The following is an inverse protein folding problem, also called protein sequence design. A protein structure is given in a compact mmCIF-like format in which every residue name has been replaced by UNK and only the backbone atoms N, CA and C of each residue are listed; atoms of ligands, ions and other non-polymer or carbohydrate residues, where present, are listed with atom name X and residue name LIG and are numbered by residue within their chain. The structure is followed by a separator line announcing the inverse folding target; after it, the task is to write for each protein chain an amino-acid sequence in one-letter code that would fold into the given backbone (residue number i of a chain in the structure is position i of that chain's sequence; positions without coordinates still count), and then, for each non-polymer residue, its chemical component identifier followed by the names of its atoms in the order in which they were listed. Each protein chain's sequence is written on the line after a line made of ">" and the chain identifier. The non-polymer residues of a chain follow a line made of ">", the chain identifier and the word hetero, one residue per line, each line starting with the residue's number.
data_IF_804925353641
#
_entry.id   IF_804925353641
#
_cell.length_a   1.000
_cell.length_b   1.000
_cell.length_c   1.000
_cell.angle_alpha   90.00
_cell.angle_beta   90.00
_cell.angle_gamma   90.00
#
_symmetry.space_group_name_H-M   'P 1'
#
loop_
_entity.id
_entity.type
_entity.pdbx_description
1 polymer ?
#
# COMPACT_ATOMS: atom_id res chain seq x y z
N UNK A 1 -7.68 -7.22 16.32
CA UNK A 1 -7.19 -6.28 15.42
C UNK A 1 -8.57 -5.23 14.96
N UNK A 2 -8.92 -4.07 15.55
CA UNK A 2 -10.27 -3.27 14.90
C UNK A 2 -10.48 -3.87 13.51
N UNK A 3 -11.37 -4.19 13.53
CA UNK A 3 -11.88 -4.11 11.80
C UNK A 3 -12.87 -3.17 11.57
N UNK A 4 -13.67 -3.06 12.63
CA UNK A 4 -15.22 -1.99 12.49
C UNK A 4 -14.45 -0.55 11.96
N UNK A 5 -14.82 -0.43 10.59
CA UNK A 5 -14.90 1.24 10.08
C UNK A 5 -15.23 2.15 10.66
N UNK A 6 -16.28 1.82 11.44
CA UNK A 6 -16.81 3.44 12.45
C UNK A 6 -15.72 3.54 13.43
N UNK A 7 -14.95 2.21 13.91
CA UNK A 7 -14.30 2.44 15.35
C UNK A 7 -12.91 2.66 14.42
N UNK A 8 -12.88 2.55 12.99
CA UNK A 8 -11.03 3.03 12.94
C UNK A 8 -11.23 4.48 12.43
N UNK A 9 -12.56 4.85 12.14
CA UNK A 9 -12.86 6.32 11.72
C UNK A 9 -12.69 7.11 12.90
N UNK A 10 -13.45 7.28 14.09
CA UNK A 10 -13.72 7.53 15.43
C UNK A 10 -12.00 7.81 15.66
N UNK A 11 -11.35 6.64 15.53
CA UNK A 11 -9.69 6.69 16.01
C UNK A 11 -8.73 7.56 15.31
N UNK A 12 -9.08 7.34 13.63
CA UNK A 12 -8.39 8.98 12.84
C UNK A 12 -8.94 9.97 13.43
N UNK A 13 -10.01 10.31 13.66
CA UNK A 13 -10.74 11.60 13.95
C UNK A 13 -9.87 12.12 15.15
N UNK A 14 -9.70 10.77 16.48
CA UNK A 14 -9.13 11.65 17.57
C UNK A 14 -7.78 11.68 17.31
N UNK A 15 -6.89 11.21 16.53
CA UNK A 15 -5.56 11.11 16.12
C UNK A 15 -5.03 12.44 15.27
N UNK A 16 -6.01 13.10 14.82
CA UNK A 16 -5.99 14.10 13.93
C UNK A 16 -5.96 15.22 14.72
N UNK A 17 -6.56 15.90 16.04
CA UNK A 17 -7.42 16.91 17.02
C UNK A 17 -6.13 16.50 18.43
N UNK A 18 -5.06 15.65 18.53
CA UNK A 18 -4.26 15.31 19.25
C UNK A 18 -3.03 15.74 19.32
N UNK A 19 -3.15 17.22 20.31
CA UNK A 19 -1.46 18.06 19.90
C UNK A 19 -0.33 17.27 20.26
N UNK A 20 0.99 17.48 19.52
CA UNK A 20 1.93 16.44 19.55
C UNK A 20 1.78 15.24 18.75
N UNK A 21 1.07 14.90 17.74
CA UNK A 21 1.19 13.97 17.21
C UNK A 21 1.02 15.05 15.51
N UNK A 22 2.45 14.40 15.03
CA UNK A 22 2.29 15.37 13.76
C UNK A 22 1.54 14.77 12.66
N UNK A 23 1.71 13.30 12.62
CA UNK A 23 1.87 12.28 11.67
C UNK A 23 1.30 11.14 11.63
N UNK A 24 0.24 10.44 11.17
CA UNK A 24 -0.42 8.92 11.61
C UNK A 24 -0.46 8.29 10.18
N UNK A 25 0.12 6.80 10.34
CA UNK A 25 -0.39 6.00 9.22
C UNK A 25 -1.22 4.94 9.57
N UNK A 26 -2.35 4.51 8.94
CA UNK A 26 -3.36 3.41 8.88
C UNK A 26 -1.92 2.26 8.17
N UNK A 27 -2.01 1.16 8.56
CA UNK A 27 -0.94 0.16 8.31
C UNK A 27 -1.87 -1.08 8.56
N UNK A 28 -2.05 -1.46 7.45
CA UNK A 28 -1.90 -2.95 7.67
C UNK A 28 -1.18 -4.15 6.73
N UNK A 29 -0.70 -4.86 8.16
CA UNK A 29 0.66 -5.82 8.26
C UNK A 29 -0.16 -7.20 8.04
N UNK A 30 1.16 -7.73 7.03
CA UNK A 30 0.67 -9.10 6.72
C UNK A 30 2.89 -9.47 6.89
N UNK A 31 2.51 -11.17 6.50
CA UNK A 31 3.78 -11.75 6.47
C UNK A 31 4.21 -11.62 5.01
N UNK A 32 5.22 -11.33 4.55
CA UNK A 32 6.16 -10.82 2.99
C UNK A 32 5.56 -11.86 2.15
N UNK A 33 5.32 -13.25 2.64
CA UNK A 33 5.10 -14.24 1.04
C UNK A 33 5.93 -14.26 0.03
N UNK A 34 6.00 -14.30 -1.63
CA UNK A 34 6.28 -14.35 -2.63
C UNK A 34 5.51 -13.04 -3.13
N UNK A 35 5.92 -13.06 -4.28
CA UNK A 35 5.71 -11.69 -5.18
C UNK A 35 4.16 -11.56 -5.44
N UNK A 36 3.20 -12.81 -5.69
CA UNK A 36 2.07 -12.66 -6.08
C UNK A 36 0.87 -12.76 -4.62
N UNK A 37 1.66 -13.18 -3.54
CA UNK A 37 0.92 -12.51 -2.18
C UNK A 37 0.83 -11.08 -1.93
N UNK A 38 2.01 -10.69 -2.32
CA UNK A 38 1.87 -9.22 -1.80
C UNK A 38 1.43 -8.26 -3.17
N UNK A 39 0.93 -8.79 -4.01
CA UNK A 39 0.29 -8.62 -5.55
C UNK A 39 -1.19 -8.50 -4.78
N UNK A 40 -1.75 -9.73 -4.04
CA UNK A 40 -3.17 -10.35 -3.94
C UNK A 40 -3.45 -9.10 -2.46
N UNK A 41 -2.59 -8.91 -1.90
CA UNK A 41 -2.15 -7.82 -0.34
C UNK A 41 -2.92 -6.70 -1.14
N UNK A 42 -2.39 -5.92 -1.95
CA UNK A 42 -2.14 -4.68 -2.50
C UNK A 42 -3.71 -4.73 -3.09
N UNK A 43 -4.10 -5.97 -3.94
CA UNK A 43 -5.35 -5.71 -4.54
C UNK A 43 -6.72 -5.50 -3.81
N UNK A 44 -6.09 -6.38 -3.04
CA UNK A 44 -7.31 -6.19 -1.49
C UNK A 44 -7.98 -5.03 -1.20
N UNK A 45 -6.19 -4.04 -1.35
CA UNK A 45 -6.78 -2.81 -0.54
C UNK A 45 -6.58 -1.62 -1.46
N UNK A 46 -6.07 -1.58 -2.80
CA UNK A 46 -6.27 -0.41 -3.66
C UNK A 46 -7.04 -0.91 -4.80
N UNK A 47 -7.53 -2.44 -4.88
CA UNK A 47 -8.17 -2.83 -6.02
C UNK A 47 -9.35 -1.81 -6.58
N UNK A 48 -9.87 -1.41 -5.68
CA UNK A 48 -11.41 -0.58 -5.96
C UNK A 48 -10.92 0.47 -6.54
N UNK A 49 -10.30 1.04 -5.63
CA UNK A 49 -9.42 2.66 -5.91
C UNK A 49 -9.14 2.95 -7.17
N UNK A 50 -8.39 1.93 -7.93
CA UNK A 50 -7.26 2.13 -8.77
C UNK A 50 -7.82 2.23 -10.35
N UNK A 51 -9.63 1.78 -10.53
CA UNK A 51 -10.11 1.57 -11.53
C UNK A 51 -10.18 2.52 -12.41
N UNK A 52 -9.89 2.97 -13.43
CA UNK A 52 -9.71 3.44 -14.23
C UNK A 52 -8.83 5.27 -14.04
N UNK A 53 -7.72 5.17 -13.48
CA UNK A 53 -6.94 6.05 -12.25
C UNK A 53 -5.52 5.49 -13.09
N UNK A 54 -4.77 6.94 -12.68
CA UNK A 54 -3.16 6.83 -12.83
C UNK A 54 -2.56 6.32 -11.67
N UNK A 55 -1.59 5.44 -11.50
CA UNK A 55 -1.29 5.35 -10.21
C UNK A 55 0.24 5.25 -10.33
N UNK A 56 0.69 4.62 -9.25
CA UNK A 56 1.95 4.77 -8.98
C UNK A 56 2.44 3.65 -7.97
N UNK A 57 3.27 2.68 -7.96
CA UNK A 57 3.59 1.38 -6.98
C UNK A 57 5.42 2.32 -5.97
N UNK A 58 4.93 2.30 -4.78
CA UNK A 58 6.00 3.03 -3.99
C UNK A 58 6.68 2.01 -3.04
N UNK A 59 7.50 1.26 -3.16
CA UNK A 59 7.89 0.52 -2.15
C UNK A 59 9.12 1.00 -1.29
N UNK A 60 9.11 0.76 0.02
CA UNK A 60 10.28 0.90 1.30
C UNK A 60 10.91 -0.46 1.45
N UNK A 61 12.22 -0.57 1.81
CA UNK A 61 12.36 -1.91 2.18
C UNK A 61 13.98 -1.41 3.16
N UNK A 62 13.75 -2.24 4.09
CA UNK A 62 14.54 -2.48 4.90
C UNK A 62 15.00 -3.98 5.27
N UNK A 63 16.20 -4.34 5.77
CA UNK A 63 16.84 -5.58 6.09
C UNK A 63 17.06 -5.96 4.16
N UNK A 64 17.42 -7.48 4.78
CA UNK A 64 18.48 -8.24 3.49
C UNK A 64 16.73 -8.95 2.91
N UNK A 65 17.10 -9.22 1.94
CA UNK A 65 16.44 -9.77 0.15
C UNK A 65 17.46 -9.64 -0.95
N UNK A 66 16.66 -11.11 -1.06
CA UNK A 66 17.48 -11.42 -2.82
C UNK A 66 16.74 -9.96 -3.79
N UNK A 67 15.84 -9.65 -3.85
CA UNK A 67 15.13 -8.79 -4.69
C UNK A 67 15.46 -7.12 -4.21
N UNK A 68 15.25 -6.27 -5.44
CA UNK A 68 14.97 -4.80 -4.90
C UNK A 68 13.83 -3.75 -4.82
N UNK A 69 14.14 -2.86 -4.34
CA UNK A 69 12.42 -2.45 -4.14
C UNK A 69 12.09 -1.90 -5.73
N UNK A 70 12.56 -1.71 -6.64
CA UNK A 70 11.92 -1.41 -8.03
C UNK A 70 11.67 -2.79 -8.61
N UNK A 71 12.18 -3.87 -8.14
CA UNK A 71 11.74 -5.28 -9.00
C UNK A 71 9.69 -5.39 -8.22
N UNK A 72 9.78 -5.28 -6.56
CA UNK A 72 8.50 -5.40 -6.45
C UNK A 72 7.67 -4.26 -6.95
N UNK A 73 7.86 -2.93 -6.89
CA UNK A 73 7.66 -1.52 -8.21
C UNK A 73 6.73 -2.36 -9.20
N UNK A 74 7.94 -2.73 -10.09
CA UNK A 74 7.42 -3.42 -11.48
C UNK A 74 6.71 -4.53 -11.30
N UNK A 75 7.62 -5.35 -10.81
CA UNK A 75 5.83 -6.59 -10.52
C UNK A 75 4.54 -6.02 -10.02
N UNK A 76 4.42 -5.78 -8.74
CA UNK A 76 3.12 -5.25 -8.36
C UNK A 76 2.36 -4.30 -9.28
N UNK A 77 2.86 -3.62 -9.59
CA UNK A 77 2.65 -2.45 -10.84
C UNK A 77 2.06 -3.08 -12.01
N UNK A 78 2.82 -3.76 -12.49
CA UNK A 78 2.61 -4.81 -13.96
C UNK A 78 0.77 -5.41 -13.33
N UNK A 79 1.10 -6.09 -12.19
CA UNK A 79 -0.15 -7.40 -12.24
C UNK A 79 -1.42 -6.47 -11.53
N UNK A 80 -1.08 -5.21 -10.69
CA UNK A 80 -2.39 -4.34 -10.26
C UNK A 80 -2.92 -3.49 -11.83
N UNK A 81 -2.49 -3.34 -12.65
CA UNK A 81 -2.62 -2.50 -13.66
C UNK A 81 -3.42 -3.61 -14.75
N UNK A 82 -3.14 -4.71 -14.85
CA UNK A 82 -3.61 -6.00 -15.45
C UNK A 82 -4.93 -6.70 -14.69
N UNK A 83 -4.99 -6.41 -13.46
CA UNK A 83 -5.76 -6.63 -12.60
C UNK A 83 -7.15 -5.85 -12.63
N UNK A 84 -6.94 -4.59 -12.34
CA UNK A 84 -7.44 -3.38 -11.41
C UNK A 84 -8.26 -2.42 -12.11
N UNK A 85 -7.83 -2.57 -13.60
CA UNK A 85 -8.78 -1.80 -14.77
C UNK A 85 -8.14 -0.51 -14.63
N UNK A 86 -7.19 -0.20 -14.35
CA UNK A 86 -5.90 1.01 -13.96
C UNK A 86 -5.73 1.70 -15.61
N UNK A 87 -6.39 3.14 -15.18
CA UNK A 87 -6.44 3.78 -16.53
C UNK A 87 -4.45 3.90 -17.27
N UNK A 88 -3.66 3.95 -16.41
CA UNK A 88 -2.24 3.94 -15.91
C UNK A 88 -1.08 3.83 -15.20
N UNK A 89 0.04 3.99 -15.55
CA UNK A 89 1.22 4.10 -14.38
C UNK A 89 1.72 4.96 -15.02
N UNK A 90 1.82 6.02 -13.75
CA UNK A 90 3.13 7.47 -14.17
C UNK A 90 3.63 7.70 -12.39
N UNK A 91 4.85 7.55 -12.41
CA UNK A 91 5.78 7.75 -11.89
C UNK A 91 5.84 9.19 -11.45
N UNK A 92 5.21 10.22 -11.87
CA UNK A 92 5.31 11.85 -11.80
C UNK A 92 4.03 12.71 -11.50
N UNK A 93 2.95 12.01 -11.65
CA UNK A 93 1.81 12.26 -11.35
C UNK A 93 0.64 11.31 -11.39
N UNK A 94 0.93 10.64 -10.17
CA UNK A 94 -0.18 9.30 -10.21
C UNK A 94 -1.21 10.57 -9.10
N UNK A 95 -2.64 9.80 -9.78
CA UNK A 95 -3.96 10.41 -8.89
C UNK A 95 -3.89 9.12 -7.54
N UNK A 96 -3.12 7.71 -7.61
CA UNK A 96 -2.93 7.01 -6.07
C UNK A 96 -1.78 6.77 -6.17
N UNK A 97 -0.87 6.80 -5.22
CA UNK A 97 -0.01 6.24 -4.66
C UNK A 97 -0.10 4.53 -3.51
N UNK A 98 0.38 3.63 -4.79
CA UNK A 98 0.07 2.20 -3.74
C UNK A 98 1.58 2.82 -3.07
N UNK A 99 1.53 2.48 -1.65
CA UNK A 99 2.49 2.61 -0.98
C UNK A 99 2.64 1.42 -0.14
N UNK A 100 3.74 0.74 -0.11
CA UNK A 100 4.14 -0.62 0.51
C UNK A 100 5.55 -0.42 1.15
N UNK A 101 5.95 -1.27 2.21
CA UNK A 101 7.10 -1.55 2.78
C UNK A 101 7.60 -2.65 3.51
N UNK A 102 8.29 -2.65 2.75
CA UNK A 102 8.98 -4.89 3.24
C UNK A 102 10.24 -4.45 4.43
N UNK A 103 9.56 -4.78 5.78
CA UNK A 103 11.09 -5.30 6.80
C UNK A 103 10.88 -6.72 6.84
N UNK A 104 12.31 -7.22 6.55
CA UNK A 104 12.37 -8.20 7.06
C UNK A 104 10.94 -9.19 6.35
N UNK A 105 10.60 -10.36 7.00
CA UNK A 105 10.01 -11.13 6.50
C UNK A 105 8.12 -10.59 6.74
N UNK A 106 8.07 -9.18 6.83
CA UNK A 106 6.79 -8.48 6.89
C UNK A 106 6.66 -7.59 5.77
N UNK A 107 5.36 -7.84 5.33
CA UNK A 107 4.96 -6.61 4.29
C UNK A 107 4.28 -5.71 4.87
N UNK A 108 4.16 -4.51 4.81
CA UNK A 108 3.27 -3.32 5.53
C UNK A 108 2.41 -2.22 4.18
N UNK A 109 0.73 -2.92 4.25
CA UNK A 109 0.46 -1.81 3.32
C UNK A 109 0.27 -0.48 3.95
N UNK A 110 0.56 0.70 3.26
CA UNK A 110 0.23 2.05 4.36
C UNK A 110 -1.18 2.28 3.45
N UNK A 111 -2.20 2.45 4.34
CA UNK A 111 -3.32 3.43 3.87
C UNK A 111 -3.37 5.05 3.85
N UNK A 112 -3.56 5.71 3.29
CA UNK A 112 -3.28 7.10 3.55
C UNK A 112 -4.73 7.25 3.30
#
# INVERSE_FOLDING_TARGET
>A
RVSDPKVLKEMGERLTCTPGIAHFLQIDEYPLGDFDDIVEKCKQHYGDALAGKIFSVRCKRAGKHPFSSIDIEKYVGSQLRRQCGAAGIDLKKPEIEVRIEVRDQRLFVIHS
#
